data_IF_830822835839
#
_entry.id   IF_830822835839
#
_cell.length_a   1.000
_cell.length_b   1.000
_cell.length_c   1.000
_cell.angle_alpha   90.00
_cell.angle_beta   90.00
_cell.angle_gamma   90.00
#
_symmetry.space_group_name_H-M   'P 1'
#
loop_
_entity.id
_entity.type
_entity.pdbx_description
1 polymer ?
#
# COMPACT_ATOMS: atom_id res chain seq x y z
N UNK A 1 -3.53 15.97 19.41
CA UNK A 1 -3.06 14.49 19.18
C UNK A 1 -1.72 14.45 17.92
N UNK A 2 -1.31 13.49 18.53
CA UNK A 2 0.14 13.46 17.95
C UNK A 2 0.15 12.48 16.40
N UNK A 3 0.33 12.96 15.35
CA UNK A 3 -0.31 12.04 14.32
C UNK A 3 0.75 11.21 14.43
N UNK A 4 0.52 9.82 13.58
CA UNK A 4 0.64 8.69 13.62
C UNK A 4 2.16 9.09 12.57
N UNK A 5 3.57 8.72 12.92
CA UNK A 5 4.87 8.73 12.21
C UNK A 5 5.19 7.17 11.53
N UNK A 6 6.09 7.43 10.29
CA UNK A 6 6.26 5.46 9.84
C UNK A 6 7.68 5.85 10.22
N UNK A 7 8.41 7.13 10.72
CA UNK A 7 9.78 7.20 10.84
C UNK A 7 10.36 5.73 11.58
N UNK A 8 11.61 5.52 11.15
CA UNK A 8 12.34 4.12 11.78
C UNK A 8 12.74 4.60 13.04
N UNK A 9 12.45 3.73 14.21
CA UNK A 9 12.83 3.87 15.84
C UNK A 9 14.18 3.01 16.22
N UNK A 10 14.89 3.83 16.93
CA UNK A 10 16.20 2.67 17.40
C UNK A 10 15.48 1.17 18.02
N UNK A 11 14.24 1.26 18.53
CA UNK A 11 13.65 0.33 19.26
C UNK A 11 13.35 -1.20 17.76
N UNK A 12 13.00 -0.54 16.82
CA UNK A 12 13.32 -1.63 15.19
C UNK A 12 14.97 -1.89 15.36
N UNK A 13 15.53 -1.04 15.21
CA UNK A 13 17.09 -1.59 14.39
C UNK A 13 17.07 -3.00 15.74
N UNK A 14 17.20 -2.41 17.51
CA UNK A 14 17.48 -3.42 18.08
C UNK A 14 17.43 -4.90 17.90
N UNK A 15 15.59 -5.16 17.93
CA UNK A 15 15.00 -5.92 17.97
C UNK A 15 15.98 -6.77 16.19
N UNK A 16 16.07 -6.59 15.54
CA UNK A 16 16.52 -6.59 14.25
C UNK A 16 18.16 -7.10 14.75
N UNK A 17 18.86 -6.70 15.49
CA UNK A 17 20.25 -6.92 15.52
C UNK A 17 19.86 -8.37 16.88
N UNK A 18 18.97 -8.14 18.12
CA UNK A 18 18.67 -8.84 18.95
C UNK A 18 18.37 -10.56 18.07
N UNK A 19 17.94 -10.38 17.01
CA UNK A 19 17.61 -11.94 16.03
C UNK A 19 19.27 -12.46 15.67
N UNK A 20 20.02 -11.48 15.35
CA UNK A 20 21.06 -11.83 14.73
C UNK A 20 22.05 -12.27 15.53
N UNK A 21 21.95 -11.53 16.60
CA UNK A 21 22.47 -12.32 18.08
C UNK A 21 22.20 -13.41 18.59
N UNK A 22 21.16 -14.05 18.52
CA UNK A 22 20.85 -15.15 19.01
C UNK A 22 20.96 -16.23 17.74
N UNK A 23 21.77 -16.00 16.56
CA UNK A 23 21.70 -16.93 15.71
C UNK A 23 20.96 -16.90 14.41
N UNK A 24 19.78 -16.18 14.48
CA UNK A 24 18.63 -15.57 13.46
C UNK A 24 19.00 -15.25 12.32
N UNK A 25 18.36 -15.02 11.40
CA UNK A 25 18.13 -14.01 10.26
C UNK A 25 16.83 -13.31 10.32
N UNK A 26 16.54 -12.27 10.66
CA UNK A 26 15.50 -11.27 10.70
C UNK A 26 15.42 -11.06 9.20
N UNK A 27 13.90 -11.33 9.05
CA UNK A 27 12.84 -10.41 7.75
C UNK A 27 12.26 -9.59 8.06
N UNK A 28 12.67 -8.07 7.76
CA UNK A 28 12.36 -7.09 8.31
C UNK A 28 10.71 -6.71 7.95
N UNK A 29 10.06 -6.39 8.13
CA UNK A 29 8.93 -5.92 8.18
C UNK A 29 8.13 -4.58 8.68
N UNK A 30 8.29 -3.38 7.74
CA UNK A 30 8.17 -2.25 8.45
C UNK A 30 6.34 -1.98 8.65
N UNK A 31 6.10 -1.04 9.63
CA UNK A 31 4.94 -0.60 9.56
C UNK A 31 3.68 -1.10 8.73
N UNK A 32 2.86 -1.52 8.56
CA UNK A 32 1.73 -1.76 8.07
C UNK A 32 2.05 -2.77 6.52
N UNK A 33 3.48 -2.70 6.64
CA UNK A 33 4.03 -3.73 6.05
C UNK A 33 4.21 -2.87 4.00
N UNK A 34 3.79 -1.22 4.78
CA UNK A 34 3.94 -0.50 3.68
C UNK A 34 5.27 0.64 2.94
N UNK A 35 5.97 0.86 3.34
CA UNK A 35 7.23 0.55 2.92
C UNK A 35 8.21 -0.13 2.83
N UNK A 36 8.04 -1.19 2.14
CA UNK A 36 8.60 -2.31 1.74
C UNK A 36 8.39 -2.63 0.08
N UNK A 37 9.54 -2.86 -0.46
CA UNK A 37 9.52 -3.08 -1.79
C UNK A 37 8.23 -3.75 -1.98
N UNK A 38 7.47 -5.21 -1.49
CA UNK A 38 6.78 -5.65 -2.14
C UNK A 38 5.13 -5.31 -1.46
N UNK A 39 5.18 -4.31 -0.86
CA UNK A 39 4.01 -3.94 0.09
C UNK A 39 2.78 -3.57 -0.57
N UNK A 40 3.42 -2.91 -1.98
CA UNK A 40 1.75 -2.52 -2.40
C UNK A 40 1.41 -3.64 -3.37
N UNK A 41 2.10 -4.65 -3.21
CA UNK A 41 1.77 -5.92 -4.54
C UNK A 41 0.42 -6.59 -4.41
N UNK A 42 -0.06 -6.86 -2.84
CA UNK A 42 -1.08 -7.54 -2.40
C UNK A 42 -2.46 -6.54 -2.92
N UNK A 43 -2.48 -5.64 -2.55
CA UNK A 43 -3.46 -4.58 -2.74
C UNK A 43 -3.52 -4.40 -4.89
N UNK A 44 -2.59 -4.37 -5.55
CA UNK A 44 -2.58 -4.15 -6.86
C UNK A 44 -2.90 -5.26 -7.57
N UNK A 45 -3.06 -6.78 -7.02
CA UNK A 45 -4.18 -8.49 -7.32
C UNK A 45 -5.10 -7.58 -6.85
N UNK A 46 -5.54 -7.02 -5.22
CA UNK A 46 -6.80 -6.89 -5.03
C UNK A 46 -7.92 -5.75 -6.21
N UNK A 47 -7.11 -5.53 -7.08
CA UNK A 47 -7.87 -5.12 -8.27
C UNK A 47 -8.22 -6.12 -9.31
N UNK A 48 -7.88 -7.33 -9.64
CA UNK A 48 -8.21 -8.23 -10.19
C UNK A 48 -8.94 -9.11 -9.89
N UNK A 49 -9.23 -9.46 -8.40
CA UNK A 49 -10.03 -10.10 -7.66
C UNK A 49 -11.47 -9.13 -7.80
N UNK A 50 -11.57 -7.72 -7.64
CA UNK A 50 -12.52 -7.10 -7.77
C UNK A 50 -12.68 -7.50 -9.16
N UNK A 51 -12.20 -7.25 -10.10
CA UNK A 51 -12.95 -7.33 -11.22
C UNK A 51 -13.52 -8.69 -11.72
N UNK A 52 -13.01 -9.55 -10.81
CA UNK A 52 -13.50 -11.18 -11.27
C UNK A 52 -14.92 -11.19 -10.48
N UNK A 53 -15.04 -10.45 -9.09
CA UNK A 53 -16.11 -10.14 -8.34
C UNK A 53 -17.50 -9.52 -9.02
N UNK A 54 -16.64 -8.24 -10.03
CA UNK A 54 -18.18 -7.76 -10.87
C UNK A 54 -18.32 -8.47 -11.42
N UNK A 55 -17.42 -9.17 -12.66
CA UNK A 55 -17.92 -10.32 -13.40
C UNK A 55 -18.95 -10.92 -13.07
N UNK A 56 -18.85 -12.06 -12.11
CA UNK A 56 -20.17 -12.70 -11.58
C UNK A 56 -21.01 -11.84 -11.08
N UNK A 57 -20.76 -11.36 -9.98
CA UNK A 57 -21.78 -10.21 -9.81
C UNK A 57 -23.20 -9.13 -10.80
N UNK A 58 -22.84 -9.56 -12.07
CA UNK A 58 -23.04 -8.39 -12.74
C UNK A 58 -23.15 -6.85 -12.31
N UNK A 59 -22.24 -6.64 -11.58
CA UNK A 59 -21.98 -5.05 -11.20
C UNK A 59 -20.78 -4.27 -11.33
N UNK A 60 -20.61 -3.29 -11.34
CA UNK A 60 -19.79 -1.99 -11.65
C UNK A 60 -19.24 -1.27 -10.46
N UNK A 61 -18.52 -1.24 -9.31
CA UNK A 61 -18.00 -0.39 -8.38
C UNK A 61 -17.14 0.58 -8.72
N UNK A 62 -17.74 1.74 -9.43
CA UNK A 62 -17.49 2.96 -9.77
C UNK A 62 -16.50 3.49 -8.90
N UNK A 63 -16.62 3.27 -7.81
CA UNK A 63 -15.82 4.01 -6.30
C UNK A 63 -15.44 3.22 -5.58
N UNK A 64 -14.31 3.33 -5.15
CA UNK A 64 -13.86 2.17 -4.31
C UNK A 64 -13.09 3.34 -2.63
N UNK A 65 -13.78 2.93 -1.49
CA UNK A 65 -13.35 3.73 -0.51
C UNK A 65 -12.50 2.91 0.82
N UNK A 66 -11.27 3.44 0.94
CA UNK A 66 -10.35 2.96 1.94
C UNK A 66 -10.15 3.48 2.71
N UNK A 67 -10.14 2.92 3.92
CA UNK A 67 -9.24 4.01 5.25
C UNK A 67 -7.42 3.84 4.78
N UNK A 68 -6.64 4.98 4.98
CA UNK A 68 -5.75 5.28 4.69
C UNK A 68 -4.65 5.49 5.65
N UNK A 69 -3.56 4.93 6.38
CA UNK A 69 -2.51 5.62 6.95
C UNK A 69 -1.34 5.23 6.56
N UNK A 70 -0.71 4.24 6.68
CA UNK A 70 0.95 3.99 6.25
C UNK A 70 0.69 3.74 4.76
N UNK A 71 -0.49 3.68 3.56
CA UNK A 71 -0.48 3.85 2.31
C UNK A 71 -0.47 2.81 1.47
N UNK A 72 0.29 1.46 1.73
CA UNK A 72 0.53 0.77 0.93
C UNK A 72 -0.51 0.42 0.03
N UNK A 73 -1.90 -0.18 0.78
CA UNK A 73 -3.31 -0.52 0.61
C UNK A 73 -4.06 0.18 -0.18
N UNK A 74 -3.94 1.58 -0.01
CA UNK A 74 -4.59 2.40 -0.94
C UNK A 74 -3.35 2.31 -2.69
N UNK A 75 -2.43 2.85 -2.31
CA UNK A 75 -1.15 2.45 -3.18
C UNK A 75 -1.39 1.53 -4.50
N UNK A 76 -1.73 0.04 -3.78
CA UNK A 76 -1.79 -1.03 -4.60
C UNK A 76 -3.12 -0.66 -4.91
N UNK A 77 -4.77 -0.74 -4.52
CA UNK A 77 -5.60 -0.12 -5.55
C UNK A 77 -5.56 0.85 -6.66
N UNK A 78 -4.65 1.43 -6.62
CA UNK A 78 -4.28 2.49 -6.94
C UNK A 78 -3.66 2.55 -8.24
N UNK A 79 -2.61 1.53 -8.29
CA UNK A 79 -2.09 0.51 -9.49
C UNK A 79 -2.64 -0.44 -10.35
N UNK A 80 -3.66 -1.36 -9.44
CA UNK A 80 -4.25 -2.04 -9.78
C UNK A 80 -5.23 -1.62 -11.14
N UNK A 81 -5.97 -0.39 -10.48
CA UNK A 81 -7.44 -0.07 -11.10
C UNK A 81 -7.06 0.75 -12.22
N UNK A 82 -5.67 1.27 -12.14
CA UNK A 82 -5.60 1.87 -13.37
C UNK A 82 -4.66 1.48 -14.24
N UNK A 83 -4.14 -0.26 -13.86
CA UNK A 83 -4.00 -1.05 -14.90
C UNK A 83 -5.74 -1.77 -15.82
N UNK A 84 -6.67 -1.56 -15.18
CA UNK A 84 -7.87 -1.77 -15.84
C UNK A 84 -8.49 -0.97 -17.15
N UNK A 85 -9.13 -1.20 -17.99
CA UNK A 85 -9.69 -0.79 -18.76
C UNK A 85 -10.96 0.70 -18.58
N UNK A 86 -11.66 0.11 -17.30
CA UNK A 86 -13.00 0.73 -16.71
C UNK A 86 -12.05 1.68 -15.89
N UNK A 87 -12.28 2.83 -15.56
CA UNK A 87 -11.57 3.61 -14.92
C UNK A 87 -12.51 3.67 -13.70
N UNK A 88 -11.82 3.82 -12.03
CA UNK A 88 -13.16 4.21 -10.97
C UNK A 88 -11.76 5.04 -10.24
N UNK A 89 -12.96 5.36 -9.17
CA UNK A 89 -12.08 6.67 -8.01
C UNK A 89 -11.93 5.90 -6.73
N UNK A 90 -10.71 5.96 -6.79
CA UNK A 90 -10.11 5.22 -5.38
C UNK A 90 -10.43 6.75 -4.42
N UNK A 91 -10.82 6.85 -3.15
CA UNK A 91 -10.93 7.76 -2.01
C UNK A 91 -10.23 7.01 -0.89
N UNK A 92 -9.34 7.93 -0.58
CA UNK A 92 -8.54 7.51 0.41
C UNK A 92 -8.74 7.98 1.63
N UNK A 93 -9.19 7.54 2.83
CA UNK A 93 -9.86 8.35 4.28
C UNK A 93 -8.36 8.57 4.94
N UNK A 94 -8.00 9.85 4.94
CA UNK A 94 -6.92 9.57 6.07
C UNK A 94 -7.25 9.08 7.48
N UNK A 95 -6.49 8.27 8.38
CA UNK A 95 -6.51 7.87 9.75
C UNK A 95 -5.55 7.93 10.65
N UNK A 96 -4.05 8.64 10.06
CA UNK A 96 -3.13 8.89 10.45
C UNK A 96 -3.25 10.49 11.05
N UNK A 97 -3.79 10.75 10.88
CA UNK A 97 -4.44 12.82 11.02
C UNK A 97 -3.28 13.71 11.10
N UNK A 98 -2.52 13.42 9.62
CA UNK A 98 -1.81 13.55 8.88
C UNK A 98 -0.96 13.11 7.53
N UNK A 99 -2.35 14.11 6.97
CA UNK A 99 -2.52 13.78 5.50
C UNK A 99 -1.44 13.83 4.64
N UNK A 100 -0.75 14.84 4.90
CA UNK A 100 0.51 14.66 3.73
C UNK A 100 1.18 13.83 3.71
N UNK A 101 1.35 13.03 5.35
CA UNK A 101 2.49 12.13 5.12
C UNK A 101 1.97 11.00 4.85
N UNK A 102 0.20 11.09 4.86
CA UNK A 102 -0.57 10.02 4.12
C UNK A 102 -0.27 10.18 2.70
N UNK A 103 -0.43 11.43 2.05
CA UNK A 103 -0.43 11.32 0.89
C UNK A 103 0.98 11.07 0.04
N UNK A 104 1.98 11.72 0.42
CA UNK A 104 3.43 11.33 -0.14
C UNK A 104 3.66 9.65 0.24
N UNK A 105 3.35 8.47 1.30
CA UNK A 105 3.23 7.31 1.26
C UNK A 105 2.37 6.53 0.41
N UNK A 106 1.67 6.83 0.43
CA UNK A 106 0.66 6.33 -0.77
C UNK A 106 1.43 6.53 -2.19
N UNK A 107 1.88 8.18 -2.95
CA UNK A 107 2.54 8.52 -3.77
C UNK A 107 3.73 7.26 -4.19
N UNK A 108 4.70 7.78 -3.31
CA UNK A 108 5.79 7.00 -3.36
C UNK A 108 5.67 5.34 -3.55
N UNK A 109 4.69 5.04 -2.68
CA UNK A 109 4.69 3.31 -2.96
C UNK A 109 4.15 2.64 -3.96
N UNK A 110 3.10 3.98 -4.45
CA UNK A 110 2.02 3.48 -6.04
C UNK A 110 2.83 3.67 -6.91
N UNK A 111 4.34 4.67 -7.43
CA UNK A 111 5.56 4.79 -7.73
C UNK A 111 6.07 3.52 -8.27
N UNK A 112 6.34 3.51 -7.12
CA UNK A 112 7.43 1.79 -7.13
C UNK A 112 6.83 0.40 -7.26
N UNK A 113 5.22 0.37 -6.75
CA UNK A 113 4.64 -0.71 -7.00
C UNK A 113 4.00 -0.76 -8.96
N UNK A 114 4.41 0.48 -9.21
CA UNK A 114 3.78 0.26 -10.97
C UNK A 114 5.19 -0.14 -11.26
N UNK A 115 6.42 0.27 -11.12
CA UNK A 115 7.80 0.06 -11.86
C UNK A 115 7.52 -1.33 -11.74
N UNK A 116 7.22 -2.39 -10.71
CA UNK A 116 7.58 -3.11 -10.00
C UNK A 116 6.77 -4.64 -11.04
N UNK A 117 5.26 -3.77 -11.28
CA UNK A 117 4.38 -4.56 -12.02
C UNK A 117 4.66 -4.29 -13.44
N UNK A 118 5.31 -3.16 -14.32
CA UNK A 118 5.24 -2.94 -15.22
C UNK A 118 4.30 -2.12 -15.74
N UNK A 119 3.48 -1.17 -15.21
CA UNK A 119 2.48 -0.42 -15.56
C UNK A 119 3.35 0.80 -16.29
N UNK A 120 2.47 0.52 -17.72
CA UNK A 120 3.12 1.40 -18.34
C UNK A 120 1.95 3.11 -19.16
N UNK A 121 0.86 3.32 -17.54
CA UNK A 121 0.46 4.48 -17.48
C UNK A 121 0.84 5.25 -16.62
N UNK A 122 0.31 6.34 -16.58
CA UNK A 122 1.03 7.24 -16.01
C UNK A 122 0.28 7.69 -14.55
N UNK A 123 0.29 7.47 -13.49
CA UNK A 123 0.09 7.25 -12.25
C UNK A 123 -0.20 8.96 -11.54
#
# INVERSE_FOLDING_TARGET
GEGYSTSVKDTWQRALEQVRREGGRPYAIPAGASDHPLGGLGYANFADEVAQQESELGVFFDTIITATCTGSTQAGMVVGFRAQERARRVIGIDTAANPEMTRRAVTKIARATAELVGLKREI
#
